data_IF_820887754906
#
_entry.id   IF_820887754906
#
_cell.length_a   1.000
_cell.length_b   1.000
_cell.length_c   1.000
_cell.angle_alpha   90.00
_cell.angle_beta   90.00
_cell.angle_gamma   90.00
#
_symmetry.space_group_name_H-M   'P 1'
#
loop_
_entity.id
_entity.type
_entity.pdbx_description
1 polymer ?
#
# COMPACT_ATOMS: atom_id res chain seq x y z
N UNK A 1 2.02 -6.33 -2.21
CA UNK A 1 1.65 -6.62 -1.21
C UNK A 1 0.62 -7.47 -2.10
N UNK A 2 0.05 -8.77 -1.13
CA UNK A 2 -0.91 -9.37 -1.73
C UNK A 2 -2.33 -8.72 -1.30
N UNK A 3 -3.39 -9.08 -2.46
CA UNK A 3 -4.56 -8.46 -2.15
C UNK A 3 -5.22 -9.52 -1.49
N UNK A 4 -6.12 -8.91 -0.91
CA UNK A 4 -7.20 -10.09 -0.31
C UNK A 4 -8.48 -10.36 -0.84
N UNK A 5 -8.24 -12.07 -0.73
CA UNK A 5 -9.37 -13.03 -1.59
C UNK A 5 -10.52 -12.83 -1.44
N UNK A 6 -11.14 -12.16 -0.82
CA UNK A 6 -12.39 -12.51 0.10
C UNK A 6 -12.83 -11.50 0.58
N UNK A 7 -12.08 -10.11 0.53
CA UNK A 7 -12.39 -8.88 0.27
C UNK A 7 -12.49 -7.89 -1.40
N UNK A 8 -13.54 -7.71 -1.33
CA UNK A 8 -14.15 -6.85 -2.95
C UNK A 8 -13.16 -5.65 -2.82
N UNK A 9 -11.97 -5.64 -3.48
CA UNK A 9 -11.28 -4.19 -3.10
C UNK A 9 -11.29 -3.39 -4.31
N UNK A 10 -11.69 -2.60 -4.14
CA UNK A 10 -12.10 -1.45 -5.13
C UNK A 10 -10.43 -0.69 -5.55
N UNK A 11 -9.61 -0.06 -4.59
CA UNK A 11 -8.46 0.41 -5.03
C UNK A 11 -7.66 -0.07 -3.43
N UNK A 12 -6.40 0.79 -3.50
CA UNK A 12 -4.97 0.79 -2.78
C UNK A 12 -4.75 2.09 -2.60
N UNK A 13 -4.36 2.51 -1.94
CA UNK A 13 -3.66 4.01 -1.59
C UNK A 13 -2.24 3.32 -1.01
N UNK A 14 -1.14 3.40 -1.86
CA UNK A 14 0.28 3.56 -1.26
C UNK A 14 0.30 4.82 -0.14
N UNK A 15 0.62 4.40 1.29
CA UNK A 15 0.74 5.68 1.95
C UNK A 15 2.54 5.72 2.36
N UNK A 16 2.64 7.07 2.67
CA UNK A 16 4.46 6.99 2.61
C UNK A 16 4.05 7.94 4.36
N UNK A 17 5.13 7.89 5.74
CA UNK A 17 5.68 8.74 6.39
C UNK A 17 6.98 8.53 6.53
N UNK A 18 7.12 10.12 7.36
CA UNK A 18 8.66 9.64 7.59
C UNK A 18 8.70 9.61 8.96
N UNK A 19 7.69 9.88 10.00
CA UNK A 19 7.51 9.83 11.54
C UNK A 19 7.05 8.40 12.05
N UNK A 20 6.07 7.26 10.90
CA UNK A 20 5.40 6.36 11.43
C UNK A 20 4.10 7.06 11.86
N UNK A 21 3.79 8.22 12.41
CA UNK A 21 2.81 8.38 12.29
C UNK A 21 1.81 9.00 11.43
N UNK A 22 2.32 10.07 11.00
CA UNK A 22 1.66 10.70 9.82
C UNK A 22 1.72 10.51 8.48
N UNK A 23 0.67 9.89 7.55
CA UNK A 23 0.80 8.97 6.66
C UNK A 23 0.07 9.87 5.64
N UNK A 24 0.75 10.14 4.67
CA UNK A 24 0.09 10.77 2.95
C UNK A 24 0.48 9.67 1.62
N UNK A 25 -1.07 9.78 1.20
CA UNK A 25 -1.34 9.03 -0.19
C UNK A 25 0.05 9.42 -1.22
N UNK A 26 0.67 8.95 -1.33
CA UNK A 26 1.54 9.21 -2.48
C UNK A 26 1.29 8.47 -3.81
N UNK A 27 0.82 7.24 -4.20
CA UNK A 27 -0.26 6.59 -5.46
C UNK A 27 -1.32 6.02 -5.23
N UNK A 28 -2.23 5.78 -6.32
CA UNK A 28 -3.41 4.99 -6.22
C UNK A 28 -3.41 4.23 -7.08
N UNK A 29 -3.54 2.76 -6.74
CA UNK A 29 -3.39 1.53 -7.79
C UNK A 29 -4.91 0.78 -7.22
N UNK A 30 -5.25 0.42 -8.70
CA UNK A 30 -6.53 -0.50 -8.73
C UNK A 30 -6.67 -1.48 -8.77
N UNK A 31 -7.48 -2.22 -7.81
CA UNK A 31 -7.49 -3.18 -7.19
C UNK A 31 -8.19 -4.12 -8.78
N UNK A 32 -7.73 -5.13 -8.23
CA UNK A 32 -7.54 -6.73 -8.93
C UNK A 32 -9.73 -6.68 -9.59
N UNK A 33 -9.47 -7.06 -10.90
CA UNK A 33 -11.28 -7.37 -11.19
C UNK A 33 -11.40 -8.79 -9.93
N UNK A 34 -12.87 -8.60 -10.17
CA UNK A 34 -12.96 -9.91 -9.06
C UNK A 34 -13.51 -10.59 -9.95
N UNK A 35 -12.47 -11.65 -9.91
CA UNK A 35 -12.43 -13.04 -10.53
C UNK A 35 -12.20 -14.38 -9.34
N UNK A 36 -12.98 -15.30 -9.66
CA UNK A 36 -12.74 -16.57 -8.56
C UNK A 36 -11.40 -16.80 -8.35
N UNK A 37 -10.82 -16.88 -7.43
CA UNK A 37 -9.84 -17.95 -7.13
C UNK A 37 -8.07 -17.75 -7.59
N UNK A 38 -8.06 -16.16 -7.59
CA UNK A 38 -6.42 -15.96 -8.22
C UNK A 38 -5.68 -14.79 -7.52
N UNK A 39 -4.75 -15.35 -6.62
CA UNK A 39 -4.33 -14.25 -6.00
C UNK A 39 -3.40 -13.30 -6.66
N UNK A 40 -3.41 -12.38 -6.82
CA UNK A 40 -3.44 -10.94 -7.30
C UNK A 40 -2.25 -10.10 -6.10
N UNK A 41 -1.17 -10.31 -6.79
CA UNK A 41 0.43 -9.31 -6.46
C UNK A 41 0.37 -7.74 -6.93
N UNK A 42 0.75 -6.82 -6.17
CA UNK A 42 0.94 -5.93 -6.12
C UNK A 42 2.33 -5.29 -6.29
N UNK A 43 2.85 -4.47 -6.34
CA UNK A 43 4.35 -3.71 -6.52
C UNK A 43 4.10 -2.10 -6.75
N UNK A 44 4.93 -1.39 -5.96
CA UNK A 44 5.01 -0.27 -6.10
C UNK A 44 6.76 0.39 -5.81
N UNK A 45 7.40 0.71 -7.11
CA UNK A 45 8.35 1.68 -6.96
C UNK A 45 8.29 3.13 -6.48
N UNK A 46 9.30 3.37 -4.90
CA UNK A 46 9.23 4.46 -4.64
C UNK A 46 10.68 5.48 -4.84
N UNK A 47 10.86 6.31 -5.65
CA UNK A 47 12.28 7.11 -5.69
C UNK A 47 12.01 8.18 -4.60
N UNK A 48 12.16 8.49 -3.67
CA UNK A 48 12.03 9.89 -3.27
C UNK A 48 13.47 10.54 -3.37
N UNK A 49 13.43 11.21 -4.02
CA UNK A 49 14.53 12.18 -4.68
C UNK A 49 15.54 12.39 -3.12
N UNK A 50 16.57 12.01 -3.40
CA UNK A 50 17.70 12.23 -2.31
C UNK A 50 17.59 12.59 -0.68
N UNK A 51 16.47 11.58 -0.17
CA UNK A 51 16.16 11.62 1.24
C UNK A 51 16.80 10.66 1.72
N UNK A 52 18.19 10.45 1.93
CA UNK A 52 18.81 9.40 3.22
C UNK A 52 18.29 9.17 4.34
N UNK A 53 16.83 9.43 4.74
CA UNK A 53 16.18 9.40 5.96
C UNK A 53 15.49 8.36 5.79
N UNK A 54 15.36 7.40 7.02
CA UNK A 54 13.77 6.58 7.21
C UNK A 54 12.59 6.97 7.22
N UNK A 55 11.73 5.69 5.77
CA UNK A 55 10.94 5.63 5.51
C UNK A 55 9.90 4.88 5.91
N UNK A 56 8.81 5.16 6.30
CA UNK A 56 7.62 3.95 6.49
C UNK A 56 6.47 4.07 5.65
N UNK A 57 5.76 2.87 5.38
CA UNK A 57 5.00 2.71 4.58
C UNK A 57 3.85 1.93 4.83
N UNK A 58 2.92 1.87 4.72
CA UNK A 58 1.56 1.12 4.80
C UNK A 58 0.49 1.45 3.33
N UNK A 59 0.06 -0.09 3.25
CA UNK A 59 -1.41 0.12 2.29
C UNK A 59 -2.67 0.17 2.68
N UNK A 60 -3.63 1.45 2.08
CA UNK A 60 -4.69 1.20 3.02
C UNK A 60 -5.45 0.95 1.49
N UNK A 61 -6.18 0.29 2.20
CA UNK A 61 -7.03 -0.89 0.50
C UNK A 61 -8.90 -0.07 1.23
N UNK A 62 -9.55 0.41 0.03
CA UNK A 62 -10.93 0.65 0.04
C UNK A 62 -11.65 -0.70 -0.69
N UNK A 63 -12.63 -0.81 0.18
CA UNK A 63 -13.66 -2.31 -0.51
C UNK A 63 -14.77 -1.48 -1.20
N UNK A 64 -15.56 -2.08 -1.90
CA UNK A 64 -16.82 -1.86 -2.81
C UNK A 64 -18.20 -1.49 -1.83
N UNK A 65 -17.90 -1.66 -0.25
CA UNK A 65 -18.65 -1.15 0.55
C UNK A 65 -18.09 0.33 1.39
N UNK A 66 -17.09 0.84 0.67
CA UNK A 66 -16.04 1.75 1.24
C UNK A 66 -15.75 1.78 2.63
N UNK A 67 -15.26 0.70 2.98
CA UNK A 67 -14.64 -0.05 4.58
C UNK A 67 -13.22 0.17 4.04
N UNK A 68 -12.82 0.64 5.15
CA UNK A 68 -11.04 0.71 4.97
C UNK A 68 -10.31 -0.03 6.25
N UNK A 69 -8.93 -0.71 4.98
CA UNK A 69 -8.32 -1.55 5.83
C UNK A 69 -6.82 -1.36 5.77
N UNK A 70 -5.86 -1.28 6.67
CA UNK A 70 -4.21 -1.42 6.68
C UNK A 70 -3.51 -2.25 6.66
N UNK A 71 -2.46 -2.44 5.95
CA UNK A 71 -1.28 -3.36 6.19
C UNK A 71 -0.43 -2.87 7.44
N UNK A 72 0.07 -3.80 7.57
CA UNK A 72 1.38 -3.19 8.68
C UNK A 72 2.22 -2.06 8.21
N UNK A 73 3.09 -1.58 8.88
CA UNK A 73 3.64 -0.56 8.90
C UNK A 73 5.23 -1.18 8.34
N UNK A 74 5.34 -1.16 7.57
CA UNK A 74 7.01 -1.10 6.78
C UNK A 74 7.80 -0.59 7.26
N UNK A 75 9.22 -0.61 6.91
CA UNK A 75 10.55 0.71 7.17
C UNK A 75 11.29 0.15 5.87
N UNK A 76 11.75 1.34 5.50
CA UNK A 76 12.76 1.42 4.57
C UNK A 76 14.42 0.70 5.19
N UNK A 77 14.71 0.11 4.21
CA UNK A 77 16.09 -0.07 4.61
C UNK A 77 17.25 0.43 3.49
N UNK A 78 17.63 0.93 4.07
CA UNK A 78 18.82 1.92 3.66
C UNK A 78 19.92 0.59 3.20
N UNK A 79 20.32 0.01 2.34
CA UNK A 79 21.35 -0.65 2.08
C UNK A 79 22.76 0.38 2.48
N UNK A 80 23.27 -0.37 3.38
CA UNK A 80 24.93 0.38 3.81
C UNK A 80 25.76 0.51 3.02
#
# INVERSE_FOLDING_TARGET
WEADQDLPTVYYEVQRSADSIDFKTIATVLGPKPTTNQHYYFEFGDNPLKQRKKMYYRIKQINAAGEVYYTGIIRSVNPD
#
